data_IF_199723525797
#
_entry.id   IF_199723525797
#
_cell.length_a   1.000
_cell.length_b   1.000
_cell.length_c   1.000
_cell.angle_alpha   90.00
_cell.angle_beta   90.00
_cell.angle_gamma   90.00
#
_symmetry.space_group_name_H-M   'P 1'
#
loop_
_entity.id
_entity.type
_entity.pdbx_description
1 polymer ?
#
# COMPACT_ATOMS: atom_id res chain seq x y z
N UNK A 1 21.42 -0.05 12.43
CA UNK A 1 20.13 1.02 12.79
C UNK A 1 19.02 0.49 12.16
N UNK A 2 18.39 -0.96 12.32
CA UNK A 2 17.42 -1.24 12.22
C UNK A 2 16.19 -1.86 13.59
N UNK A 3 16.08 -0.53 14.48
CA UNK A 3 15.52 -0.96 15.43
C UNK A 3 14.40 -1.18 14.28
N UNK A 4 13.58 -2.41 14.47
CA UNK A 4 12.79 -3.05 12.98
C UNK A 4 11.26 -1.87 13.06
N UNK A 5 11.31 -1.03 11.96
CA UNK A 5 10.34 -0.32 11.55
C UNK A 5 8.79 -0.51 11.86
N UNK A 6 8.48 -2.12 11.82
CA UNK A 6 7.31 -2.21 12.42
C UNK A 6 7.39 -2.79 13.87
N UNK A 7 8.17 -3.11 14.73
CA UNK A 7 8.45 -2.73 15.99
C UNK A 7 8.02 -1.33 16.81
N UNK A 8 8.40 0.03 15.81
CA UNK A 8 8.18 1.09 15.92
C UNK A 8 6.79 1.45 15.72
N UNK A 9 5.90 1.13 14.33
CA UNK A 9 5.12 0.88 14.07
C UNK A 9 3.97 0.38 15.32
N UNK A 10 4.63 -0.57 15.60
CA UNK A 10 3.45 -1.43 16.95
C UNK A 10 3.39 -0.77 18.06
N UNK A 11 4.38 -0.32 18.52
CA UNK A 11 4.26 0.71 19.69
C UNK A 11 3.67 2.01 19.19
N UNK A 12 4.35 2.75 18.24
CA UNK A 12 3.09 3.56 17.99
C UNK A 12 1.76 3.30 18.11
N UNK A 13 1.02 2.01 17.30
CA UNK A 13 -0.29 1.82 17.45
C UNK A 13 -0.68 1.31 18.18
N UNK A 14 0.33 1.34 19.47
CA UNK A 14 -0.30 0.73 20.91
C UNK A 14 -0.27 2.15 21.65
N UNK A 15 0.22 3.29 21.12
CA UNK A 15 0.02 4.73 22.02
C UNK A 15 -1.45 5.34 21.47
N UNK A 16 -1.75 4.53 20.02
CA UNK A 16 -3.04 5.44 19.92
C UNK A 16 -3.97 4.25 20.23
N UNK A 17 -3.90 3.66 21.17
CA UNK A 17 -5.07 2.28 21.56
C UNK A 17 -5.62 1.82 20.06
N UNK A 18 -4.77 1.42 18.97
CA UNK A 18 -5.31 0.63 17.82
C UNK A 18 -5.04 -0.62 18.18
N UNK A 19 -6.09 -1.54 18.28
CA UNK A 19 -5.68 -3.06 18.50
C UNK A 19 -5.32 -3.33 17.14
N UNK A 20 -4.55 -4.13 17.04
CA UNK A 20 -3.90 -5.15 16.06
C UNK A 20 -3.84 -6.81 15.74
N UNK A 21 -3.64 -7.25 15.04
CA UNK A 21 -3.21 -8.74 14.85
C UNK A 21 -2.59 -9.17 13.60
N UNK A 22 -0.96 -9.43 13.94
CA UNK A 22 -0.13 -9.84 12.70
C UNK A 22 -0.03 -11.34 12.35
N UNK A 23 -0.13 -11.47 11.64
CA UNK A 23 0.43 -13.53 11.05
C UNK A 23 1.36 -12.86 10.34
N UNK A 24 2.03 -13.76 10.87
CA UNK A 24 3.94 -13.89 10.74
C UNK A 24 3.33 -15.15 9.07
N UNK A 25 3.84 -15.01 7.91
CA UNK A 25 3.85 -15.50 6.73
C UNK A 25 5.24 -15.85 6.13
N UNK A 26 5.84 -16.89 5.37
CA UNK A 26 6.71 -16.50 3.95
C UNK A 26 6.19 -15.75 3.21
N UNK A 27 7.39 -15.18 2.61
CA UNK A 27 7.39 -14.56 1.09
C UNK A 27 6.36 -15.52 0.17
N UNK A 28 5.38 -14.50 -0.42
CA UNK A 28 4.66 -15.24 -1.33
C UNK A 28 4.41 -14.22 -2.35
N UNK A 29 3.84 -14.40 -3.61
CA UNK A 29 4.37 -13.65 -4.86
C UNK A 29 2.96 -14.11 -5.44
N UNK A 30 1.94 -15.28 -5.20
CA UNK A 30 0.80 -15.22 -6.26
C UNK A 30 0.15 -14.91 -5.00
N UNK A 31 -1.71 -14.53 -5.57
CA UNK A 31 -2.50 -15.10 -4.62
C UNK A 31 -2.86 -16.50 -4.22
N UNK A 32 -2.69 -17.22 -4.97
CA UNK A 32 -2.92 -18.89 -4.69
C UNK A 32 -2.05 -19.36 -3.25
N UNK A 33 -1.07 -18.54 -3.40
CA UNK A 33 0.11 -18.58 -2.15
C UNK A 33 -0.44 -17.67 -0.89
N UNK A 34 -0.70 -17.02 -1.16
CA UNK A 34 -0.83 -15.58 -0.30
C UNK A 34 -2.62 -16.26 0.78
N UNK A 35 -3.61 -17.09 -0.10
CA UNK A 35 -4.55 -17.26 0.54
C UNK A 35 -4.73 -17.88 1.66
N UNK A 36 -4.11 -19.04 1.73
CA UNK A 36 -3.98 -19.70 2.90
C UNK A 36 -3.82 -19.14 4.31
N UNK A 37 -2.13 -18.27 4.12
CA UNK A 37 -2.32 -17.56 5.24
C UNK A 37 -3.22 -16.31 5.71
N UNK A 38 -4.35 -15.88 4.95
CA UNK A 38 -5.54 -15.41 5.57
C UNK A 38 -6.79 -15.73 5.69
N UNK A 39 -6.58 -16.94 5.93
CA UNK A 39 -8.17 -17.74 5.99
C UNK A 39 -8.85 -17.47 7.32
N UNK A 40 -7.92 -17.01 8.34
CA UNK A 40 -8.14 -16.71 9.79
C UNK A 40 -8.83 -14.91 9.65
N UNK A 41 -8.22 -14.24 8.49
CA UNK A 41 -7.77 -12.91 9.00
C UNK A 41 -9.61 -11.78 8.78
N UNK A 42 -10.29 -12.09 8.93
CA UNK A 42 -11.30 -11.28 9.21
C UNK A 42 -11.02 -9.99 8.85
N UNK A 43 -11.99 -9.45 7.84
CA UNK A 43 -12.07 -8.32 7.07
C UNK A 43 -11.64 -7.72 5.17
N UNK A 44 -11.34 -6.88 5.01
CA UNK A 44 -11.32 -6.92 3.43
C UNK A 44 -9.34 -6.90 3.57
N UNK A 45 -9.09 -7.82 2.72
CA UNK A 45 -7.64 -7.27 2.14
C UNK A 45 -7.19 -6.09 0.87
N UNK A 46 -6.33 -5.47 1.46
CA UNK A 46 -5.78 -3.84 0.62
C UNK A 46 -4.74 -4.60 -0.63
N UNK A 47 -4.96 -3.82 -1.70
CA UNK A 47 -3.59 -3.89 -2.38
C UNK A 47 -3.45 -1.79 -2.31
N UNK A 48 -2.00 -1.49 -2.54
CA UNK A 48 -1.75 -0.02 -2.44
C UNK A 48 -0.96 -0.03 -3.77
N UNK A 49 -1.27 1.16 -4.33
CA UNK A 49 -1.13 2.02 -5.32
C UNK A 49 -0.15 3.42 -5.11
N UNK A 50 0.83 3.42 -5.52
CA UNK A 50 2.00 4.53 -5.17
C UNK A 50 2.09 5.54 -6.35
N UNK A 51 1.40 5.98 -6.57
CA UNK A 51 1.19 6.66 -7.53
C UNK A 51 1.79 8.46 -8.01
N UNK A 52 1.78 8.66 -8.90
CA UNK A 52 2.50 10.09 -9.11
C UNK A 52 2.01 10.64 -10.02
N UNK A 53 1.74 12.02 -10.45
CA UNK A 53 1.30 12.97 -11.34
C UNK A 53 2.20 13.15 -12.31
N UNK A 54 2.03 13.01 -13.93
CA UNK A 54 3.06 13.68 -15.01
C UNK A 54 3.40 15.27 -14.44
N UNK A 55 2.49 16.30 -14.23
CA UNK A 55 2.46 17.30 -14.55
C UNK A 55 3.08 18.47 -13.02
N UNK A 56 2.33 18.26 -11.60
CA UNK A 56 2.56 18.48 -10.73
C UNK A 56 3.30 18.18 -9.77
N UNK A 57 4.05 17.05 -9.92
CA UNK A 57 5.10 16.06 -9.11
C UNK A 57 4.12 15.36 -8.24
N UNK A 58 3.18 15.72 -8.01
CA UNK A 58 2.13 15.30 -6.67
C UNK A 58 1.94 13.73 -6.16
N UNK A 59 2.06 12.99 -5.10
CA UNK A 59 2.27 11.50 -4.57
C UNK A 59 0.80 10.99 -4.35
N UNK A 60 0.70 10.45 -4.47
CA UNK A 60 -0.68 9.49 -4.05
C UNK A 60 -0.40 8.21 -3.38
N UNK A 61 -0.90 7.87 -2.52
CA UNK A 61 -0.97 6.46 -2.14
C UNK A 61 -2.82 5.95 -1.94
N UNK A 62 -2.76 5.05 -2.26
CA UNK A 62 -4.18 4.64 -3.13
C UNK A 62 -4.29 3.06 -2.25
N UNK A 63 -5.12 3.34 -1.25
CA UNK A 63 -5.26 2.21 -0.40
C UNK A 63 -6.28 1.65 -1.28
N UNK A 64 -6.86 0.66 -1.44
CA UNK A 64 -8.10 -0.20 -2.09
C UNK A 64 -8.16 -1.92 -1.78
N UNK A 65 -9.34 -2.27 -2.07
CA UNK A 65 -9.93 -3.64 -2.06
C UNK A 65 -9.00 -4.28 -2.80
N UNK A 66 -8.34 -5.49 -2.32
CA UNK A 66 -7.44 -6.46 -3.52
C UNK A 66 -8.15 -6.41 -4.56
N UNK A 67 -9.45 -6.69 -4.71
CA UNK A 67 -10.49 -7.75 -5.79
C UNK A 67 -10.65 -6.70 -6.47
N UNK A 68 -10.58 -4.97 -6.54
CA UNK A 68 -11.77 -3.65 -7.19
C UNK A 68 -10.48 -3.23 -8.23
N UNK A 69 -10.99 -3.33 -9.25
CA UNK A 69 -10.36 -2.89 -10.28
C UNK A 69 -10.28 -1.33 -10.69
N UNK A 70 -8.96 -0.82 -10.37
CA UNK A 70 -8.78 0.76 -10.47
C UNK A 70 -8.28 0.86 -12.37
N UNK A 71 -9.21 1.60 -12.15
CA UNK A 71 -9.11 2.65 -13.41
C UNK A 71 -8.62 3.81 -13.36
N UNK A 72 -6.91 4.13 -13.92
CA UNK A 72 -6.18 5.35 -13.50
C UNK A 72 -6.82 6.74 -14.42
N UNK A 73 -7.30 6.56 -15.59
CA UNK A 73 -8.16 7.63 -16.03
C UNK A 73 -9.11 7.94 -15.43
N UNK A 74 -10.06 7.57 -14.46
CA UNK A 74 -10.98 7.46 -13.84
C UNK A 74 -10.54 8.50 -12.61
N UNK A 75 -9.57 7.42 -11.90
CA UNK A 75 -9.21 7.80 -11.19
C UNK A 75 -8.43 9.29 -10.79
N UNK A 76 -7.93 9.36 -12.10
CA UNK A 76 -7.19 11.15 -12.06
C UNK A 76 -8.51 11.98 -12.25
N UNK A 77 -8.75 12.20 -12.92
CA UNK A 77 -10.73 12.53 -12.86
C UNK A 77 -11.23 12.83 -11.59
N UNK A 78 -11.49 12.10 -10.77
CA UNK A 78 -11.62 11.94 -9.72
C UNK A 78 -10.82 12.83 -8.29
N UNK A 79 -9.50 12.98 -8.68
CA UNK A 79 -8.35 13.33 -8.00
C UNK A 79 -8.18 14.93 -8.94
N UNK A 80 -8.69 15.24 -9.49
CA UNK A 80 -8.81 17.06 -9.74
C UNK A 80 -7.22 16.67 -10.31
N UNK A 81 -6.35 15.60 -10.78
CA UNK A 81 -4.99 16.14 -11.80
C UNK A 81 -5.31 15.75 -13.42
N UNK A 82 -6.50 15.25 -13.82
CA UNK A 82 -7.05 15.47 -14.96
C UNK A 82 -6.44 13.86 -15.69
N UNK A 83 -7.38 13.31 -17.02
CA UNK A 83 -7.62 12.32 -17.10
C UNK A 83 -5.47 12.47 -17.96
N UNK A 84 -5.67 10.67 -17.69
CA UNK A 84 -3.82 9.97 -18.40
C UNK A 84 -2.87 11.15 -17.34
N UNK A 85 -2.99 11.38 -16.42
CA UNK A 85 -1.52 11.99 -15.29
C UNK A 85 -1.31 11.72 -14.57
N UNK A 86 -2.31 9.85 -14.05
CA UNK A 86 -1.83 9.33 -13.29
C UNK A 86 -0.48 8.58 -13.68
N UNK A 87 0.44 8.38 -13.12
CA UNK A 87 1.17 6.28 -13.39
C UNK A 87 1.68 6.24 -12.02
N UNK A 88 2.06 4.91 -12.05
CA UNK A 88 2.87 4.31 -10.52
C UNK A 88 4.34 5.60 -10.40
N UNK A 89 4.82 5.75 -9.57
CA UNK A 89 5.91 6.22 -8.74
C UNK A 89 6.33 5.30 -8.96
N UNK A 90 8.49 5.65 -9.13
CA UNK A 90 9.46 5.01 -9.22
C UNK A 90 9.70 4.09 -7.55
N UNK A 91 10.60 3.08 -7.88
CA UNK A 91 10.94 2.69 -6.33
C UNK A 91 12.07 3.61 -5.44
N UNK A 92 12.41 4.52 -6.29
CA UNK A 92 13.45 5.60 -5.04
C UNK A 92 12.27 6.76 -4.45
N UNK A 93 11.37 7.46 -5.33
CA UNK A 93 10.51 7.54 -4.56
C UNK A 93 9.45 6.99 -3.64
N UNK A 94 9.55 5.56 -3.49
CA UNK A 94 8.82 4.25 -2.97
C UNK A 94 9.79 4.58 -1.01
N UNK A 95 10.56 4.05 -1.95
CA UNK A 95 11.90 4.22 -0.54
C UNK A 95 12.18 5.53 0.15
N UNK A 96 12.23 6.21 -0.45
CA UNK A 96 12.18 7.77 0.05
C UNK A 96 11.08 8.43 1.03
N UNK A 97 9.83 7.88 0.59
CA UNK A 97 8.88 8.68 0.87
C UNK A 97 8.14 7.30 2.34
N UNK A 98 7.95 6.35 1.48
CA UNK A 98 7.58 5.15 2.40
C UNK A 98 8.20 4.12 3.17
N UNK A 99 9.41 4.12 2.92
CA UNK A 99 10.23 3.42 3.67
C UNK A 99 10.39 1.64 3.12
N UNK A 100 9.14 1.84 2.28
CA UNK A 100 8.86 0.41 1.67
C UNK A 100 9.64 -0.16 -0.17
N UNK A 101 9.94 -1.58 0.05
CA UNK A 101 10.24 -1.69 -1.50
C UNK A 101 8.96 -2.36 -2.37
N UNK A 102 10.03 -2.42 -3.79
CA UNK A 102 8.81 -3.57 -4.23
C UNK A 102 9.09 -4.90 -4.36
N UNK A 103 8.46 -5.96 -3.75
CA UNK A 103 8.56 -7.19 -4.09
C UNK A 103 9.08 -7.95 -5.37
#
# INVERSE_FOLDING_TARGET
MSEDLRSELDKYLETLSIQTTSVEHPPVFTVEEMMPHLQEVSGAVTKNLFLKDKKKKGLWLVSVRHDRQVNLNDLAKKLGVGSGNLRFADEAAMLEKLKVRTS
#
